data_IF_810107918440
#
_entry.id   IF_810107918440
#
_cell.length_a   1.000
_cell.length_b   1.000
_cell.length_c   1.000
_cell.angle_alpha   90.00
_cell.angle_beta   90.00
_cell.angle_gamma   90.00
#
_symmetry.space_group_name_H-M   'P 1'
#
loop_
_entity.id
_entity.type
_entity.pdbx_description
1 polymer ?
#
# COMPACT_ATOMS: atom_id res chain seq x y z
N UNK A 1 0.02 29.51 30.58
CA UNK A 1 0.20 29.34 29.30
C UNK A 1 -0.42 27.84 29.09
N UNK A 2 -1.58 27.73 29.47
CA UNK A 2 -2.05 26.36 29.22
C UNK A 2 -1.93 25.58 27.85
N UNK A 3 -1.50 24.65 27.63
CA UNK A 3 -2.29 23.85 26.70
C UNK A 3 -2.60 21.96 27.17
N UNK A 4 -3.58 22.84 28.02
CA UNK A 4 -4.20 21.01 28.63
C UNK A 4 -5.16 20.43 27.55
N UNK A 5 -4.04 19.86 26.36
CA UNK A 5 -3.95 18.62 25.80
C UNK A 5 -4.05 17.34 26.43
N UNK A 6 -4.81 16.56 26.83
CA UNK A 6 -4.76 15.24 27.13
C UNK A 6 -4.57 14.28 26.03
N UNK A 7 -3.35 14.26 25.05
CA UNK A 7 -3.39 14.17 23.98
C UNK A 7 -3.45 12.53 24.42
N UNK A 8 -5.10 11.87 23.76
CA UNK A 8 -4.80 10.83 23.69
C UNK A 8 -4.69 9.95 22.80
N UNK A 9 -2.70 9.47 23.03
CA UNK A 9 -1.71 9.24 21.85
C UNK A 9 -2.74 7.88 21.51
N UNK A 10 -2.99 7.57 20.89
CA UNK A 10 -2.99 6.47 19.90
C UNK A 10 -2.25 5.81 19.19
N UNK A 11 -1.20 4.95 19.52
CA UNK A 11 -0.15 4.19 18.72
C UNK A 11 -0.71 4.03 17.73
N UNK A 12 0.30 4.23 16.34
CA UNK A 12 -0.15 3.41 14.86
C UNK A 12 -0.26 2.36 15.27
N UNK A 13 -1.35 1.38 14.42
CA UNK A 13 -0.83 -0.06 14.38
C UNK A 13 -0.47 0.15 12.83
N UNK A 14 0.87 -1.10 12.58
CA UNK A 14 1.36 -1.22 11.37
C UNK A 14 0.80 -2.34 11.19
N UNK A 15 -0.22 -2.15 9.82
CA UNK A 15 -0.85 -3.33 9.55
C UNK A 15 0.13 -4.02 8.41
N UNK A 16 1.32 -3.46 7.97
CA UNK A 16 2.35 -3.77 7.11
C UNK A 16 2.98 -5.05 8.07
N UNK A 17 3.56 -4.52 8.89
CA UNK A 17 4.31 -5.43 10.13
C UNK A 17 3.37 -6.84 10.33
N UNK A 18 2.18 -6.43 10.79
CA UNK A 18 0.78 -7.47 11.40
C UNK A 18 0.45 -8.10 10.17
N UNK A 19 0.96 -8.06 8.98
CA UNK A 19 0.26 -9.05 8.18
C UNK A 19 -0.92 -8.74 7.75
N UNK A 20 -1.67 -7.37 8.16
CA UNK A 20 -3.37 -7.51 8.52
C UNK A 20 -3.59 -6.76 7.27
N UNK A 21 -2.48 -6.35 6.33
CA UNK A 21 -2.89 -4.57 5.68
C UNK A 21 -3.65 -5.66 3.97
N UNK A 22 -3.42 -6.58 3.97
CA UNK A 22 -4.15 -7.27 2.62
C UNK A 22 -3.83 -6.57 1.44
N UNK A 23 -2.50 -6.10 1.38
CA UNK A 23 -1.83 -5.93 -0.16
C UNK A 23 -1.33 -7.02 -0.73
N UNK A 24 -1.79 -7.13 -1.86
CA UNK A 24 -1.04 -7.64 -2.75
C UNK A 24 0.85 -8.37 -3.13
N UNK A 25 1.28 -6.95 -3.38
CA UNK A 25 2.63 -6.54 -3.09
C UNK A 25 3.46 -6.31 -2.50
N UNK A 26 3.43 -4.58 -2.84
CA UNK A 26 3.81 -3.30 -1.80
C UNK A 26 3.20 -2.78 -0.33
N UNK A 27 3.07 -2.91 0.63
CA UNK A 27 2.88 -2.49 2.19
C UNK A 27 3.43 -0.75 2.41
N UNK A 28 3.14 -0.06 2.17
CA UNK A 28 3.58 1.41 2.81
C UNK A 28 2.63 1.35 4.10
N UNK A 29 3.29 1.95 5.29
CA UNK A 29 2.35 2.41 6.51
C UNK A 29 2.36 3.66 6.53
N UNK A 30 1.67 3.82 7.16
CA UNK A 30 1.33 6.10 7.05
C UNK A 30 0.71 6.08 8.92
N UNK A 31 0.84 7.60 9.22
CA UNK A 31 -0.05 7.75 10.41
C UNK A 31 -1.45 7.38 10.40
N UNK A 32 -1.86 6.61 10.75
CA UNK A 32 -4.03 6.03 11.05
C UNK A 32 -4.03 5.70 9.83
N UNK A 33 -3.16 4.79 9.04
CA UNK A 33 -3.63 3.87 7.77
C UNK A 33 -2.37 3.21 6.89
N UNK A 34 -2.90 2.55 6.01
CA UNK A 34 -1.90 2.32 5.25
C UNK A 34 -2.03 2.44 3.65
N UNK A 35 -1.03 2.04 2.49
CA UNK A 35 -1.12 1.94 1.58
C UNK A 35 -0.49 0.96 1.01
N UNK A 36 -1.43 0.22 -0.60
CA UNK A 36 -0.81 -0.50 -1.17
C UNK A 36 -0.09 -0.44 -2.50
N UNK A 37 0.70 -0.71 -2.97
CA UNK A 37 1.36 -0.63 -4.38
C UNK A 37 1.94 -1.50 -4.93
N UNK A 38 2.36 -1.55 -6.08
CA UNK A 38 2.50 -2.79 -7.03
C UNK A 38 3.88 -2.21 -7.65
N UNK A 39 4.69 -3.72 -7.99
CA UNK A 39 6.09 -3.70 -8.84
C UNK A 39 5.68 -3.24 -10.09
N UNK A 40 7.10 -2.31 -10.22
CA UNK A 40 6.88 -1.76 -11.68
C UNK A 40 6.24 -3.20 -12.64
N UNK A 41 5.90 -2.88 -13.85
CA UNK A 41 5.05 -3.34 -14.89
C UNK A 41 3.46 -3.87 -14.22
N UNK A 42 3.28 -3.77 -13.42
CA UNK A 42 1.93 -3.97 -12.45
C UNK A 42 1.18 -3.04 -12.19
N UNK A 43 -0.25 -3.68 -12.29
CA UNK A 43 -1.32 -2.13 -12.22
C UNK A 43 -2.00 -2.44 -11.00
N UNK A 44 -2.64 -1.95 -9.98
CA UNK A 44 -3.18 -2.19 -9.01
C UNK A 44 -4.94 -2.24 -9.36
N UNK A 45 -5.68 -2.73 -8.84
CA UNK A 45 -6.97 -3.21 -9.34
C UNK A 45 -7.41 -3.02 -8.10
N UNK A 46 -8.59 -1.81 -7.63
CA UNK A 46 -8.91 -1.58 -6.77
C UNK A 46 -10.53 -2.70 -6.27
N UNK A 47 -10.85 -3.36 -7.59
CA UNK A 47 -11.91 -4.07 -7.27
C UNK A 47 -11.63 -5.41 -6.91
N UNK A 48 -10.65 -6.28 -7.39
CA UNK A 48 -10.09 -7.18 -6.74
C UNK A 48 -8.87 -7.06 -5.89
N UNK A 49 -8.52 -6.07 -5.50
CA UNK A 49 -7.68 -5.53 -4.11
C UNK A 49 -5.96 -6.34 -4.76
N UNK A 50 -5.75 -6.47 -6.18
CA UNK A 50 -4.55 -7.06 -6.54
C UNK A 50 -3.88 -6.61 -7.58
N UNK A 51 -2.54 -7.07 -7.15
CA UNK A 51 -1.48 -6.08 -8.37
C UNK A 51 -1.40 -7.24 -9.61
N UNK A 52 -2.44 -6.47 -11.11
CA UNK A 52 -1.99 -7.56 -12.18
C UNK A 52 -1.47 -7.05 -13.06
N UNK A 53 0.01 -8.09 -13.61
CA UNK A 53 0.87 -8.00 -14.75
C UNK A 53 0.31 -6.83 -15.99
N UNK A 54 0.69 -5.64 -15.65
CA UNK A 54 0.30 -4.90 -17.40
C UNK A 54 1.09 -5.21 -17.93
N UNK A 55 0.64 -6.21 -19.00
CA UNK A 55 1.29 -6.52 -20.52
C UNK A 55 1.55 -5.09 -20.47
N UNK A 56 2.61 -4.32 -20.82
CA UNK A 56 3.32 -3.48 -21.13
C UNK A 56 3.52 -4.55 -22.83
N UNK A 57 2.91 -3.96 -23.74
CA UNK A 57 3.71 -4.06 -25.08
C UNK A 57 4.71 -3.91 -24.86
N UNK A 58 5.91 -5.28 -24.85
CA UNK A 58 7.49 -5.64 -25.13
C UNK A 58 6.54 -5.92 -26.54
N UNK A 59 6.85 -4.84 -27.53
CA UNK A 59 6.67 -4.69 -28.68
C UNK A 59 7.73 -6.10 -29.11
N UNK A 60 6.77 -6.95 -29.58
CA UNK A 60 7.73 -8.37 -30.17
C UNK A 60 8.78 -8.19 -31.06
N UNK A 61 9.49 -7.84 -30.32
CA UNK A 61 10.95 -7.30 -31.16
C UNK A 61 11.28 -8.67 -31.65
N UNK A 62 10.75 -9.25 -32.64
CA UNK A 62 10.70 -10.45 -33.84
C UNK A 62 12.18 -10.10 -34.65
N UNK A 63 13.45 -10.30 -33.52
CA UNK A 63 14.27 -10.66 -33.78
C UNK A 63 14.22 -12.14 -34.91
#
# INVERSE_FOLDING_TARGET
MEETQISFYVPDINECDESTSGCDQICNNTQGNFTCSCFSGYTYNSTSKQCKQGMTRKLLTRV
#
